data_IF_383516717958
#
_entry.id   IF_383516717958
#
_cell.length_a   1.000
_cell.length_b   1.000
_cell.length_c   1.000
_cell.angle_alpha   90.00
_cell.angle_beta   90.00
_cell.angle_gamma   90.00
#
_symmetry.space_group_name_H-M   'P 1'
#
loop_
_entity.id
_entity.type
_entity.pdbx_description
1 polymer ?
#
# COMPACT_ATOMS: atom_id res chain seq x y z
N UNK A 1 19.46 -10.66 2.94
CA UNK A 1 18.68 -11.10 1.98
C UNK A 1 17.51 -9.98 1.55
N UNK A 2 17.59 -10.05 -0.06
CA UNK A 2 16.36 -9.06 -0.09
C UNK A 2 15.20 -9.30 -0.90
N UNK A 3 14.27 -8.99 -0.79
CA UNK A 3 13.40 -9.20 -1.68
C UNK A 3 13.06 -8.60 -3.24
N UNK A 4 12.63 -9.31 -4.02
CA UNK A 4 12.68 -8.13 -5.75
C UNK A 4 11.85 -6.76 -5.42
N UNK A 5 11.07 -6.62 -4.44
CA UNK A 5 10.92 -4.93 -4.68
C UNK A 5 12.15 -4.32 -3.61
N UNK A 6 13.01 -4.65 -2.71
CA UNK A 6 13.88 -4.12 -2.34
C UNK A 6 14.89 -3.83 -3.32
N UNK A 7 15.23 -4.86 -4.15
CA UNK A 7 16.21 -4.76 -4.99
C UNK A 7 15.48 -3.27 -6.33
N UNK A 8 14.46 -3.53 -6.37
CA UNK A 8 13.61 -2.12 -7.49
C UNK A 8 13.67 -1.03 -6.52
N UNK A 9 13.52 -0.75 -5.18
CA UNK A 9 14.02 0.40 -4.22
C UNK A 9 15.41 1.14 -4.76
N UNK A 10 16.26 0.01 -4.10
CA UNK A 10 17.55 0.33 -4.92
C UNK A 10 17.89 0.89 -5.91
N UNK A 11 17.54 0.39 -6.79
CA UNK A 11 17.46 0.84 -8.45
C UNK A 11 17.21 1.88 -8.27
N UNK A 12 16.10 2.06 -7.87
CA UNK A 12 15.59 3.78 -7.85
C UNK A 12 16.24 4.61 -7.10
N UNK A 13 16.45 4.28 -6.12
CA UNK A 13 17.56 5.29 -5.27
C UNK A 13 19.07 5.79 -6.12
N UNK A 14 19.21 4.88 -6.69
CA UNK A 14 20.66 4.36 -7.30
C UNK A 14 20.32 5.83 -8.53
N UNK A 15 19.28 5.44 -9.39
CA UNK A 15 18.57 6.45 -10.24
C UNK A 15 18.76 7.58 -10.04
N UNK A 16 17.76 8.07 -9.33
CA UNK A 16 17.90 8.92 -8.31
C UNK A 16 18.88 10.32 -8.01
N UNK A 17 19.59 9.19 -7.59
CA UNK A 17 20.85 9.83 -7.33
C UNK A 17 22.24 10.60 -8.60
N UNK A 18 22.07 9.85 -9.72
CA UNK A 18 22.79 10.09 -10.59
C UNK A 18 22.10 11.25 -11.70
N UNK A 19 20.41 10.84 -11.97
CA UNK A 19 19.97 11.21 -13.38
C UNK A 19 19.86 13.01 -12.97
N UNK A 20 19.66 13.72 -11.84
CA UNK A 20 20.01 15.07 -11.94
C UNK A 20 21.11 15.67 -12.49
N UNK A 21 22.16 15.43 -12.23
CA UNK A 21 23.61 15.72 -12.02
C UNK A 21 24.13 14.67 -13.82
N UNK A 22 23.95 13.63 -13.88
CA UNK A 22 24.63 13.19 -14.99
C UNK A 22 24.91 13.94 -16.20
N UNK A 23 24.23 14.75 -17.32
CA UNK A 23 24.28 15.65 -18.14
C UNK A 23 25.74 16.52 -17.43
N UNK A 24 25.26 17.06 -16.56
CA UNK A 24 26.46 18.26 -15.81
C UNK A 24 28.13 17.19 -16.22
N UNK A 25 27.99 16.60 -14.96
CA UNK A 25 28.98 15.50 -14.62
C UNK A 25 30.20 15.45 -15.76
N UNK A 26 28.59 14.48 -16.85
CA UNK A 26 29.46 13.85 -18.21
C UNK A 26 30.30 15.11 -19.33
N UNK A 27 29.54 16.33 -19.08
CA UNK A 27 30.23 17.28 -19.73
C UNK A 27 31.24 17.45 -19.48
N UNK A 28 31.62 18.08 -17.87
CA UNK A 28 33.20 18.37 -16.81
C UNK A 28 33.90 16.93 -17.43
N UNK A 29 33.70 16.00 -16.99
CA UNK A 29 34.47 14.56 -17.25
C UNK A 29 35.43 14.63 -18.66
N UNK A 30 34.00 15.23 -19.87
CA UNK A 30 35.01 14.87 -21.39
C UNK A 30 35.75 16.51 -21.22
N UNK A 31 35.24 17.13 -20.99
CA UNK A 31 36.07 18.54 -20.59
C UNK A 31 37.81 18.90 -19.50
N UNK A 32 37.50 17.59 -18.51
CA UNK A 32 38.60 17.74 -17.72
C UNK A 32 38.70 18.67 -16.92
N UNK A 33 37.39 19.13 -16.25
CA UNK A 33 37.71 20.30 -15.62
C UNK A 33 36.94 20.01 -14.32
N UNK A 34 37.49 21.04 -13.57
CA UNK A 34 37.35 20.45 -11.82
C UNK A 34 36.10 21.72 -11.52
N UNK A 35 35.07 21.08 -10.38
CA UNK A 35 34.11 22.26 -9.98
C UNK A 35 34.54 23.77 -9.71
N UNK A 36 33.68 24.91 -10.24
CA UNK A 36 34.43 26.33 -10.47
C UNK A 36 34.19 27.02 -9.26
N UNK A 37 33.68 26.35 -8.08
CA UNK A 37 33.75 26.79 -6.51
C UNK A 37 33.30 25.43 -5.75
N UNK A 38 33.92 25.89 -4.16
CA UNK A 38 33.60 25.05 -3.40
C UNK A 38 31.80 24.77 -3.47
N UNK A 39 31.18 25.48 -3.55
CA UNK A 39 29.85 25.89 -3.48
C UNK A 39 28.98 25.01 -4.45
N UNK A 40 29.47 24.82 -5.76
CA UNK A 40 29.11 23.98 -6.89
C UNK A 40 29.15 22.06 -6.49
N UNK A 41 30.41 21.71 -5.82
CA UNK A 41 31.04 20.70 -5.49
C UNK A 41 29.74 20.26 -3.97
N UNK A 42 29.80 21.33 -3.42
CA UNK A 42 28.55 20.69 -1.95
C UNK A 42 26.96 20.69 -2.74
N UNK A 43 26.88 21.69 -3.72
CA UNK A 43 25.49 20.85 -4.18
C UNK A 43 25.70 19.62 -5.26
N UNK A 44 26.70 19.49 -5.59
CA UNK A 44 26.76 18.33 -6.66
C UNK A 44 26.72 17.08 -5.78
N UNK A 45 27.65 17.04 -4.83
CA UNK A 45 27.93 15.84 -3.79
C UNK A 45 26.80 15.50 -3.00
N UNK A 46 25.99 16.42 -2.34
CA UNK A 46 24.70 16.46 -1.78
C UNK A 46 23.83 15.81 -2.49
N UNK A 47 23.85 16.03 -4.10
CA UNK A 47 22.31 15.50 -4.53
C UNK A 47 22.85 14.03 -5.04
N UNK A 48 23.80 13.79 -4.89
CA UNK A 48 24.59 12.10 -5.24
C UNK A 48 24.16 11.48 -3.51
N UNK A 49 24.87 11.97 -2.78
CA UNK A 49 24.95 11.32 -1.21
C UNK A 49 23.49 11.40 -0.93
N UNK A 50 22.98 12.50 -0.66
CA UNK A 50 21.65 12.21 0.32
C UNK A 50 20.72 11.62 0.03
N UNK A 51 20.47 11.13 -1.00
CA UNK A 51 19.30 10.38 -1.67
C UNK A 51 19.88 8.74 -1.24
N UNK A 52 21.02 8.40 -1.03
CA UNK A 52 21.88 7.22 -1.41
C UNK A 52 22.28 6.72 0.22
N UNK A 53 22.51 7.96 1.60
CA UNK A 53 22.87 7.36 2.81
C UNK A 53 21.43 7.66 3.50
N UNK A 54 20.34 8.54 2.83
CA UNK A 54 19.49 8.67 3.65
C UNK A 54 18.47 7.00 3.39
N UNK A 55 18.51 6.84 2.42
CA UNK A 55 17.71 5.13 2.23
C UNK A 55 18.92 4.06 2.51
N UNK A 56 20.47 3.93 2.65
CA UNK A 56 21.15 3.36 3.30
C UNK A 56 20.67 3.37 4.86
N UNK A 57 20.59 4.35 5.56
CA UNK A 57 20.40 4.59 7.20
C UNK A 57 19.05 3.83 7.79
N UNK A 58 17.85 3.77 6.56
CA UNK A 58 16.71 3.31 7.09
C UNK A 58 15.92 1.85 6.56
N UNK A 59 17.01 1.56 5.32
CA UNK A 59 16.44 0.56 4.37
C UNK A 59 18.14 -0.78 4.56
N UNK A 60 18.85 -0.56 5.08
CA UNK A 60 19.79 -1.12 5.05
C UNK A 60 19.89 -2.84 4.71
N UNK A 61 20.24 -3.09 3.45
CA UNK A 61 20.35 -4.63 3.41
C UNK A 61 21.30 -5.44 3.63
N UNK A 62 20.42 -6.75 4.52
CA UNK A 62 21.08 -7.27 5.54
C UNK A 62 22.66 -7.50 5.36
N UNK A 63 23.61 -7.43 5.92
CA UNK A 63 24.61 -7.73 6.42
C UNK A 63 25.16 -9.63 6.00
N UNK A 64 25.93 -9.55 4.41
CA UNK A 64 25.94 -10.81 4.31
C UNK A 64 24.99 -11.64 2.98
N UNK A 65 24.37 -10.57 2.51
CA UNK A 65 23.28 -10.54 1.45
C UNK A 65 24.14 -10.24 0.39
N UNK A 66 23.59 -10.61 -1.00
CA UNK A 66 24.44 -10.80 -2.19
C UNK A 66 24.09 -8.75 -2.68
N UNK A 67 22.38 -8.33 -2.32
CA UNK A 67 22.51 -7.25 -2.45
C UNK A 67 23.42 -6.17 -1.56
N UNK A 68 23.36 -6.60 -0.20
CA UNK A 68 24.47 -5.89 0.75
C UNK A 68 26.10 -5.36 0.08
N UNK A 69 26.50 -6.96 -0.51
CA UNK A 69 27.74 -6.59 -1.48
C UNK A 69 27.54 -6.29 -2.65
N UNK A 70 26.84 -5.72 -3.20
CA UNK A 70 26.26 -4.92 -4.45
C UNK A 70 26.31 -3.54 -3.86
N UNK A 71 25.76 -2.84 -3.04
CA UNK A 71 25.55 -1.45 -2.46
C UNK A 71 26.09 -1.12 -1.40
N UNK A 72 26.98 -2.05 -0.70
CA UNK A 72 28.11 -1.06 0.39
C UNK A 72 28.93 -1.05 -0.24
N UNK A 73 29.81 -1.34 -1.27
CA UNK A 73 31.21 -0.31 -2.17
C UNK A 73 30.24 0.85 -2.60
N UNK A 74 29.13 0.79 -2.68
CA UNK A 74 28.75 2.54 -3.05
C UNK A 74 28.60 3.25 -2.27
N UNK A 75 28.41 2.78 -0.84
CA UNK A 75 28.03 3.80 0.27
C UNK A 75 29.35 3.95 0.93
N UNK A 76 30.42 3.47 1.08
CA UNK A 76 31.79 3.85 1.37
C UNK A 76 32.36 4.84 0.21
N UNK A 77 31.99 4.46 -0.96
CA UNK A 77 32.67 5.66 -2.10
C UNK A 77 31.68 6.92 -1.92
N UNK A 78 30.52 7.09 -1.11
CA UNK A 78 29.66 7.98 -0.94
C UNK A 78 29.69 9.25 -0.25
N UNK A 79 30.45 7.65 1.32
CA UNK A 79 30.37 8.41 2.78
C UNK A 79 31.66 9.03 2.62
N UNK A 80 32.68 8.81 1.46
CA UNK A 80 34.07 9.38 1.52
C UNK A 80 34.26 10.28 0.60
N UNK A 81 33.22 11.09 0.07
CA UNK A 81 32.88 12.00 -0.63
C UNK A 81 32.96 13.31 0.46
N UNK A 82 34.63 14.71 0.40
CA UNK A 82 34.58 15.73 0.50
C UNK A 82 33.67 16.60 -0.30
N UNK A 83 32.16 17.61 0.47
CA UNK A 83 31.20 18.67 -0.07
C UNK A 83 32.34 19.56 -0.46
N UNK A 84 33.26 20.05 0.04
CA UNK A 84 34.43 21.17 -0.07
C UNK A 84 35.55 21.06 -1.13
N UNK A 85 35.91 19.47 -1.69
CA UNK A 85 36.44 19.19 -2.28
C UNK A 85 36.60 19.88 -3.68
N UNK A 86 37.11 20.57 -4.07
CA UNK A 86 36.56 20.87 -6.01
C UNK A 86 36.53 19.78 -6.71
N UNK A 87 37.68 18.90 -6.49
CA UNK A 87 37.72 17.90 -7.27
C UNK A 87 37.15 17.26 -8.42
N UNK A 88 36.90 17.26 -9.34
CA UNK A 88 35.81 15.98 -10.25
C UNK A 88 36.13 14.66 -9.80
N UNK A 89 37.19 14.25 -9.44
CA UNK A 89 37.35 12.89 -9.92
C UNK A 89 36.99 12.37 -8.50
N UNK A 90 36.76 12.09 -7.81
CA UNK A 90 36.21 11.50 -6.41
C UNK A 90 34.57 11.59 -6.91
N UNK A 91 34.30 12.33 -7.42
CA UNK A 91 32.72 12.40 -7.72
C UNK A 91 32.68 11.45 -8.67
N UNK A 92 33.05 11.35 -9.63
CA UNK A 92 33.06 10.34 -11.02
C UNK A 92 33.59 8.94 -10.64
N UNK A 93 34.31 8.99 -9.99
CA UNK A 93 34.78 7.60 -9.38
C UNK A 93 33.45 6.85 -8.67
N UNK A 94 33.08 7.35 -7.44
CA UNK A 94 32.03 7.45 -6.91
C UNK A 94 30.74 6.78 -7.78
N UNK A 95 30.00 7.57 -8.71
CA UNK A 95 29.41 7.56 -9.93
C UNK A 95 29.83 6.23 -10.84
N UNK A 96 31.07 6.12 -11.55
CA UNK A 96 31.37 4.33 -11.89
C UNK A 96 30.67 3.56 -11.21
N UNK A 97 31.19 3.31 -9.52
CA UNK A 97 30.92 2.87 -8.70
C UNK A 97 29.00 2.52 -8.81
N UNK A 98 28.61 3.55 -9.39
CA UNK A 98 27.01 3.54 -8.71
C UNK A 98 26.79 2.92 -10.07
N UNK A 99 27.10 3.13 -11.58
CA UNK A 99 26.55 2.23 -12.46
C UNK A 99 26.74 1.15 -12.36
N UNK A 100 28.18 0.59 -11.87
CA UNK A 100 28.54 -0.78 -11.23
C UNK A 100 27.32 -1.76 -11.32
N UNK A 101 27.10 -0.94 -9.82
CA UNK A 101 26.02 -1.59 -9.33
C UNK A 101 24.44 -1.60 -9.81
N UNK A 102 24.40 -0.74 -10.65
CA UNK A 102 22.95 -0.63 -11.34
C UNK A 102 23.10 -1.55 -12.19
N UNK A 103 24.47 -2.27 -12.99
CA UNK A 103 24.36 -3.20 -13.77
C UNK A 103 24.19 -4.65 -13.15
N UNK A 104 24.68 -4.56 -12.16
CA UNK A 104 24.86 -6.10 -11.39
C UNK A 104 23.35 -6.13 -9.95
N UNK A 105 22.20 -4.80 -10.01
CA UNK A 105 20.99 -5.01 -10.46
C UNK A 105 19.81 -5.31 -11.39
N UNK A 106 20.48 -5.07 -12.38
CA UNK A 106 19.59 -5.40 -13.72
C UNK A 106 19.99 -6.68 -14.45
N UNK A 107 21.43 -7.34 -13.73
CA UNK A 107 21.59 -8.71 -14.16
C UNK A 107 20.69 -9.54 -12.94
N UNK A 108 20.16 -9.08 -12.17
CA UNK A 108 19.88 -9.97 -11.12
C UNK A 108 20.50 -10.17 -9.53
N UNK A 109 19.85 -10.27 -8.49
CA UNK A 109 20.20 -10.49 -7.42
C UNK A 109 19.52 -11.75 -6.68
N UNK A 110 20.05 -12.84 -6.82
CA UNK A 110 19.74 -14.08 -6.49
C UNK A 110 19.97 -14.18 -4.82
N UNK A 111 18.96 -13.70 -3.67
CA UNK A 111 18.92 -13.86 -1.93
C UNK A 111 17.78 -14.76 -2.42
N UNK A 112 18.04 -16.00 -1.75
CA UNK A 112 16.32 -16.61 -0.97
C UNK A 112 15.56 -15.39 -0.32
N UNK A 113 14.26 -15.06 -0.71
CA UNK A 113 13.29 -14.63 -0.08
C UNK A 113 13.25 -15.29 1.08
N UNK A 114 13.21 -14.41 2.55
CA UNK A 114 12.67 -14.68 3.60
C UNK A 114 10.92 -14.27 4.30
N UNK A 115 10.52 -14.61 5.52
CA UNK A 115 9.42 -14.82 5.13
C UNK A 115 9.55 -13.51 6.50
N UNK A 116 10.82 -12.58 6.75
CA UNK A 116 11.03 -11.56 7.84
C UNK A 116 10.43 -10.70 6.05
N UNK A 117 10.98 -10.71 5.07
CA UNK A 117 11.41 -9.95 4.26
C UNK A 117 10.17 -9.36 3.42
N UNK A 118 9.12 -10.57 3.52
CA UNK A 118 7.75 -10.67 2.72
C UNK A 118 6.84 -9.69 4.13
N UNK A 119 7.31 -9.77 5.50
CA UNK A 119 6.73 -8.96 6.56
C UNK A 119 6.88 -7.96 6.11
N UNK A 120 7.93 -7.39 6.00
CA UNK A 120 8.33 -5.92 6.08
C UNK A 120 7.84 -5.54 4.62
N UNK A 121 8.13 -6.17 3.79
CA UNK A 121 7.15 -5.59 2.66
C UNK A 121 6.00 -5.46 2.51
N UNK A 122 4.85 -6.52 3.50
CA UNK A 122 3.48 -6.20 3.91
C UNK A 122 3.32 -5.20 4.73
N UNK A 123 3.80 -4.72 5.57
CA UNK A 123 4.16 -3.55 6.38
C UNK A 123 3.99 -2.00 5.78
N UNK A 124 4.81 -2.52 5.09
CA UNK A 124 5.34 -0.98 4.06
C UNK A 124 4.34 -0.58 3.10
N UNK A 125 3.62 -1.77 2.59
CA UNK A 125 2.34 -1.32 1.98
C UNK A 125 1.33 -1.31 2.09
N UNK A 126 0.73 -1.64 3.44
CA UNK A 126 -0.13 -1.52 3.95
C UNK A 126 -0.45 -0.08 4.96
N UNK A 127 1.24 0.40 5.39
CA UNK A 127 1.34 1.97 5.90
C UNK A 127 1.33 2.73 4.88
N UNK A 128 1.93 2.78 3.36
CA UNK A 128 1.97 3.53 2.30
C UNK A 128 0.28 3.32 1.81
N UNK A 129 -0.47 2.27 1.61
CA UNK A 129 -1.97 2.28 1.20
C UNK A 129 -2.68 3.56 2.38
N UNK A 130 -2.75 2.94 3.94
CA UNK A 130 -3.28 4.00 4.64
C UNK A 130 -2.81 5.36 4.67
N UNK A 131 -1.38 5.87 4.54
CA UNK A 131 -1.13 7.00 4.45
C UNK A 131 -1.73 7.51 2.88
N UNK A 132 -1.90 7.17 2.03
CA UNK A 132 -2.15 7.83 0.58
C UNK A 132 -4.02 7.68 0.84
N UNK A 133 -4.65 6.90 1.74
CA UNK A 133 -6.05 6.93 1.93
C UNK A 133 -6.08 8.25 2.64
N UNK A 134 -5.34 8.30 3.56
CA UNK A 134 -5.40 9.93 4.59
C UNK A 134 -5.21 11.06 3.75
N UNK A 135 -4.05 11.28 3.11
CA UNK A 135 -3.84 12.40 2.60
C UNK A 135 -4.54 12.76 1.42
N UNK A 136 -5.26 10.99 0.68
CA UNK A 136 -6.35 11.64 -0.10
C UNK A 136 -7.66 12.48 0.17
N UNK A 137 -8.03 12.14 1.26
CA UNK A 137 -8.95 12.92 2.44
C UNK A 137 -8.57 14.38 2.37
N UNK A 138 -7.54 14.52 3.21
CA UNK A 138 -7.01 15.80 3.21
C UNK A 138 -6.50 16.81 2.36
N UNK A 139 -6.59 16.32 1.06
CA UNK A 139 -6.06 16.79 -0.28
C UNK A 139 -7.63 17.26 -0.73
N UNK A 140 -8.55 16.66 -0.57
CA UNK A 140 -9.73 17.18 -1.19
C UNK A 140 -10.28 18.31 0.08
N UNK A 141 -10.02 17.69 1.36
CA UNK A 141 -10.03 19.07 2.34
C UNK A 141 -9.68 20.45 2.15
N UNK A 142 -8.62 20.53 1.40
CA UNK A 142 -7.59 21.45 1.76
C UNK A 142 -7.84 21.76 0.21
N UNK A 143 -8.44 22.04 -0.83
CA UNK A 143 -8.68 22.22 -2.32
C UNK A 143 -10.16 22.93 -1.41
N UNK A 144 -11.24 22.39 -1.31
CA UNK A 144 -12.44 23.48 -0.66
C UNK A 144 -11.82 24.44 0.04
N UNK A 145 -11.13 24.28 1.18
CA UNK A 145 -10.82 25.00 2.24
C UNK A 145 -10.39 26.67 1.57
N UNK A 146 -9.04 26.43 0.36
CA UNK A 146 -8.97 27.44 -0.35
C UNK A 146 -9.53 27.88 -1.57
N UNK A 147 -10.81 27.44 -1.69
CA UNK A 147 -11.73 28.17 -2.72
C UNK A 147 -12.56 29.04 -1.39
N UNK A 148 -12.57 28.41 -0.64
CA UNK A 148 -13.40 29.23 0.98
C UNK A 148 -12.81 30.28 1.18
N UNK A 149 -11.24 30.69 1.50
CA UNK A 149 -10.72 31.77 1.40
C UNK A 149 -10.69 32.65 0.40
N UNK A 150 -10.47 32.17 -0.76
CA UNK A 150 -10.77 33.15 -1.92
C UNK A 150 -12.00 33.60 -1.74
N UNK A 151 -13.41 33.01 -1.37
CA UNK A 151 -14.50 33.70 -1.52
C UNK A 151 -15.17 34.14 -0.68
N UNK A 152 -14.29 34.64 0.90
CA UNK A 152 -14.54 35.33 2.17
C UNK A 152 -14.13 36.35 1.54
N UNK A 153 -11.90 36.24 1.01
CA UNK A 153 -11.28 37.42 0.56
C UNK A 153 -12.25 38.21 -0.90
N UNK A 154 -12.85 38.33 -1.35
CA UNK A 154 -13.85 38.32 -2.55
C UNK A 154 -14.68 38.98 -2.15
N UNK A 155 -15.49 38.35 -0.93
CA UNK A 155 -16.57 38.92 -0.23
C UNK A 155 -16.08 40.65 0.06
N UNK A 156 -15.02 40.02 1.14
CA UNK A 156 -14.51 41.09 1.96
C UNK A 156 -14.04 42.41 1.39
N UNK A 157 -14.13 42.17 -0.40
CA UNK A 157 -13.15 43.30 -0.82
C UNK A 157 -14.31 43.52 -1.43
N UNK A 158 -15.38 43.64 -1.72
CA UNK A 158 -16.84 44.25 -1.85
C UNK A 158 -16.75 43.38 -3.58
N UNK A 159 -16.55 42.84 -4.15
CA UNK A 159 -16.45 41.79 -5.32
C UNK A 159 -17.32 40.22 -4.89
N UNK A 160 -18.43 40.73 -4.56
CA UNK A 160 -19.78 39.79 -4.57
C UNK A 160 -20.01 39.03 -5.99
N UNK A 161 -19.53 38.20 -6.35
CA UNK A 161 -20.18 37.37 -7.63
C UNK A 161 -19.08 36.40 -8.48
N UNK A 162 -17.95 36.58 -7.88
CA UNK A 162 -16.94 35.68 -8.72
C UNK A 162 -16.45 34.40 -8.15
N UNK A 163 -17.61 33.48 -7.24
CA UNK A 163 -17.34 32.15 -6.71
C UNK A 163 -17.58 31.19 -7.76
N UNK A 164 -16.23 30.31 -7.77
CA UNK A 164 -15.76 29.34 -9.25
C UNK A 164 -16.53 28.28 -8.64
N UNK A 165 -18.08 27.91 -10.12
CA UNK A 165 -19.16 27.12 -9.23
C UNK A 165 -18.35 25.88 -9.58
N UNK A 166 -17.33 25.07 -10.22
CA UNK A 166 -16.65 24.02 -10.41
C UNK A 166 -15.07 24.05 -9.94
N UNK A 167 -14.77 22.75 -9.91
CA UNK A 167 -13.66 22.33 -9.53
C UNK A 167 -12.82 21.69 -10.57
N UNK A 168 -12.22 21.62 -11.68
CA UNK A 168 -11.28 21.11 -12.50
C UNK A 168 -10.43 19.94 -11.75
N UNK A 169 -10.66 18.49 -12.26
CA UNK A 169 -10.00 17.46 -11.47
C UNK A 169 -8.52 16.93 -11.80
N UNK A 170 -8.57 17.70 -13.16
CA UNK A 170 -7.31 17.11 -13.84
C UNK A 170 -6.01 18.58 -13.54
N UNK A 171 -6.79 19.61 -13.40
CA UNK A 171 -5.63 20.76 -13.00
C UNK A 171 -5.73 21.18 -11.58
N UNK A 172 -6.70 20.63 -10.41
CA UNK A 172 -7.60 20.96 -9.16
C UNK A 172 -7.42 22.42 -9.13
N UNK A 173 -7.66 23.45 -10.11
CA UNK A 173 -8.07 24.15 -9.99
C UNK A 173 -9.87 25.20 -10.13
N UNK A 174 -10.16 25.99 -9.84
CA UNK A 174 -11.47 26.21 -9.79
C UNK A 174 -12.02 26.75 -10.87
N UNK A 175 -13.13 26.96 -11.44
CA UNK A 175 -13.40 26.92 -12.58
C UNK A 175 -14.81 27.56 -12.50
N UNK A 176 -15.39 28.58 -13.37
CA UNK A 176 -16.79 28.62 -13.86
C UNK A 176 -17.42 28.18 -15.11
N UNK A 177 -16.21 27.04 -15.81
CA UNK A 177 -16.92 26.85 -17.29
C UNK A 177 -17.24 25.11 -17.00
N UNK A 178 -18.46 24.44 -17.40
CA UNK A 178 -18.84 23.14 -16.75
C UNK A 178 -17.94 22.73 -18.32
N UNK A 179 -17.06 21.27 -17.77
CA UNK A 179 -16.89 20.49 -18.83
C UNK A 179 -16.57 19.22 -17.78
N UNK A 180 -16.30 18.26 -19.30
CA UNK A 180 -16.41 16.86 -18.74
C UNK A 180 -15.34 16.31 -17.57
N UNK A 181 -14.43 17.56 -17.38
CA UNK A 181 -13.32 17.34 -16.33
C UNK A 181 -13.50 17.82 -15.22
N UNK A 182 -14.93 18.63 -15.10
CA UNK A 182 -15.53 19.56 -13.85
C UNK A 182 -16.18 18.88 -12.98
N UNK A 183 -16.16 18.99 -11.66
CA UNK A 183 -17.75 18.73 -11.06
C UNK A 183 -17.53 19.86 -9.77
N UNK A 184 -18.88 20.14 -10.17
CA UNK A 184 -20.11 21.37 -8.98
C UNK A 184 -19.22 21.66 -8.16
N UNK A 185 -19.11 22.70 -7.51
CA UNK A 185 -18.41 22.87 -5.84
C UNK A 185 -19.13 22.22 -4.76
N UNK A 186 -20.42 22.89 -4.67
CA UNK A 186 -21.52 21.98 -4.09
C UNK A 186 -21.54 20.60 -3.79
N UNK A 187 -21.16 19.99 -4.71
CA UNK A 187 -21.32 18.26 -4.87
C UNK A 187 -20.29 17.67 -4.03
N UNK A 188 -18.95 18.60 -4.37
CA UNK A 188 -17.87 17.93 -3.85
C UNK A 188 -17.90 18.29 -2.37
N UNK A 189 -18.37 19.32 -2.48
CA UNK A 189 -18.10 19.66 -0.51
C UNK A 189 -19.47 18.75 -0.02
N UNK A 190 -20.70 18.70 -0.44
CA UNK A 190 -21.58 17.89 0.22
C UNK A 190 -21.14 16.30 0.03
N UNK A 191 -20.10 15.79 -0.72
CA UNK A 191 -19.23 14.61 -0.08
C UNK A 191 -18.58 14.73 0.92
N UNK A 192 -18.09 15.45 1.20
CA UNK A 192 -16.86 15.63 2.91
C UNK A 192 -17.84 16.63 3.52
N UNK A 193 -18.69 17.56 3.40
CA UNK A 193 -18.98 18.50 4.66
C UNK A 193 -19.61 17.01 5.41
N UNK A 194 -19.09 17.65 7.00
CA UNK A 194 -19.44 16.92 8.18
C UNK A 194 -20.51 18.00 9.21
N UNK A 195 -20.25 18.90 8.35
CA UNK A 195 -21.27 20.27 8.95
C UNK A 195 -19.73 21.17 9.64
N UNK A 196 -18.80 20.87 8.83
CA UNK A 196 -17.82 21.94 9.84
C UNK A 196 -17.06 22.43 8.40
N UNK A 197 -16.79 24.06 8.75
CA UNK A 197 -16.39 24.95 7.86
C UNK A 197 -14.63 24.85 7.08
N UNK A 198 -14.05 24.51 8.08
CA UNK A 198 -12.47 24.12 7.51
C UNK A 198 -12.14 23.25 7.84
N UNK A 199 -10.86 22.59 7.44
CA UNK A 199 -9.86 21.47 7.78
C UNK A 199 -9.30 22.06 9.41
N UNK A 200 -8.66 22.88 9.92
CA UNK A 200 -8.56 23.34 10.73
C UNK A 200 -9.94 23.05 11.71
N UNK A 201 -11.33 23.30 11.93
CA UNK A 201 -12.22 22.96 12.50
C UNK A 201 -12.55 21.46 12.48
N UNK A 202 -11.95 21.15 11.16
CA UNK A 202 -11.98 19.06 11.22
C UNK A 202 -10.96 18.72 12.14
N UNK A 203 -9.99 19.34 12.04
CA UNK A 203 -9.03 18.41 13.21
C UNK A 203 -9.36 18.60 14.61
N UNK A 204 -9.50 19.84 14.72
CA UNK A 204 -10.43 20.28 16.32
C UNK A 204 -11.14 19.69 16.64
N UNK A 205 -12.20 19.87 15.94
CA UNK A 205 -13.53 19.18 16.77
C UNK A 205 -13.39 17.59 16.52
N UNK A 206 -12.49 16.89 15.40
CA UNK A 206 -12.17 15.53 15.23
C UNK A 206 -12.61 14.72 14.12
N UNK A 207 -12.53 13.46 13.68
CA UNK A 207 -12.78 12.79 12.91
C UNK A 207 -14.15 12.62 12.58
N UNK A 208 -14.12 13.10 11.71
CA UNK A 208 -15.69 12.98 10.98
C UNK A 208 -16.47 11.88 10.04
N UNK A 209 -17.49 11.44 9.62
CA UNK A 209 -17.99 10.27 8.95
C UNK A 209 -18.17 10.89 7.49
N UNK A 210 -17.14 11.10 6.79
CA UNK A 210 -17.12 11.55 5.07
C UNK A 210 -17.33 10.67 4.30
N UNK A 211 -18.11 10.43 3.26
CA UNK A 211 -18.59 9.48 2.29
C UNK A 211 -16.92 9.48 1.60
N UNK A 212 -16.08 10.10 1.08
CA UNK A 212 -15.10 10.57 0.49
C UNK A 212 -13.68 9.31 1.80
N UNK A 213 -13.92 10.03 2.73
CA UNK A 213 -12.81 8.91 3.73
C UNK A 213 -13.63 7.21 3.95
N UNK A 214 -14.66 7.02 3.62
CA UNK A 214 -15.20 5.98 3.50
C UNK A 214 -15.07 4.98 2.25
N UNK A 215 -14.71 5.69 1.08
CA UNK A 215 -14.54 5.21 -0.37
C UNK A 215 -12.74 4.99 -0.01
N UNK A 216 -12.15 6.04 0.10
CA UNK A 216 -10.55 5.36 0.03
C UNK A 216 -10.25 4.43 1.73
N UNK A 217 -11.29 4.56 2.43
CA UNK A 217 -10.87 2.77 3.21
C UNK A 217 -11.27 1.93 2.57
N UNK A 218 -12.23 1.58 1.92
CA UNK A 218 -12.81 0.72 1.13
C UNK A 218 -11.47 0.19 0.02
N UNK A 219 -10.88 1.50 -0.53
CA UNK A 219 -9.89 1.30 -1.95
C UNK A 219 -8.65 0.17 -0.79
N UNK A 220 -8.32 0.84 0.01
CA UNK A 220 -6.90 0.26 0.70
C UNK A 220 -7.43 -1.37 1.78
N UNK A 221 -8.59 -1.37 2.02
CA UNK A 221 -8.43 -2.69 2.42
C UNK A 221 -8.87 -3.55 1.39
N UNK A 222 -9.14 -3.27 0.33
CA UNK A 222 -9.62 -4.21 -0.98
C UNK A 222 -8.59 -4.62 -1.55
N UNK A 223 -7.80 -3.87 -1.53
CA UNK A 223 -6.01 -3.39 -2.15
C UNK A 223 -5.38 -4.56 -1.54
N UNK A 224 -5.54 -4.22 -0.05
CA UNK A 224 -4.27 -5.30 0.76
C UNK A 224 -4.45 -6.40 0.90
N UNK A 225 -5.86 -6.73 1.11
CA UNK A 225 -6.96 -7.83 1.15
C UNK A 225 -6.31 -8.66 -0.13
N UNK A 226 -6.64 -8.22 -1.23
CA UNK A 226 -6.33 -8.58 -2.60
C UNK A 226 -4.66 -9.03 -2.43
N UNK A 227 -3.70 -8.32 -2.30
CA UNK A 227 -2.48 -8.69 -1.85
C UNK A 227 -2.05 -9.92 -1.24
N UNK A 228 -2.76 -10.14 0.26
CA UNK A 228 -2.42 -10.62 0.75
C UNK A 228 -3.00 -12.27 -0.08
N UNK A 229 -4.36 -12.56 -0.40
CA UNK A 229 -4.47 -13.62 -1.23
C UNK A 229 -3.80 -14.00 -1.97
N UNK A 230 -3.19 -13.24 -2.97
CA UNK A 230 -2.71 -13.23 -4.15
C UNK A 230 -1.29 -13.36 -4.35
N UNK A 231 -0.92 -12.62 -3.13
CA UNK A 231 0.76 -12.14 -3.48
C UNK A 231 1.42 -12.75 -2.01
N UNK A 232 1.60 -12.02 -0.98
CA UNK A 232 1.68 -12.28 0.53
C UNK A 232 2.01 -14.26 1.12
N UNK A 233 0.31 -14.14 1.03
CA UNK A 233 -0.05 -15.68 1.47
C UNK A 233 0.66 -16.23 0.81
N UNK A 234 0.37 -16.88 -0.62
CA UNK A 234 1.10 -17.60 -1.29
C UNK A 234 3.04 -17.95 -0.95
N UNK A 235 3.75 -16.67 -1.05
CA UNK A 235 5.02 -16.33 -0.70
C UNK A 235 5.43 -17.35 0.54
N UNK A 236 4.47 -16.65 1.39
CA UNK A 236 4.85 -17.26 2.97
C UNK A 236 4.82 -18.63 2.74
N UNK A 237 3.74 -19.49 2.22
CA UNK A 237 3.52 -20.84 1.99
C UNK A 237 4.72 -21.17 1.53
N UNK A 238 5.22 -20.70 0.67
CA UNK A 238 6.26 -21.54 -0.56
C UNK A 238 7.42 -21.39 0.57
N UNK A 239 7.88 -20.39 1.06
CA UNK A 239 9.08 -19.91 2.23
C UNK A 239 8.99 -21.08 3.20
N UNK A 240 8.01 -21.23 3.98
CA UNK A 240 7.43 -22.38 4.97
C UNK A 240 7.62 -23.51 4.56
N UNK A 241 7.27 -24.03 3.14
CA UNK A 241 6.91 -25.12 2.84
C UNK A 241 5.68 -26.24 3.07
N UNK A 242 4.95 -25.17 2.97
CA UNK A 242 3.56 -25.27 3.73
C UNK A 242 2.14 -25.35 2.57
N UNK A 243 1.19 -25.35 2.60
CA UNK A 243 -0.25 -24.90 1.87
C UNK A 243 -0.47 -23.69 2.46
N UNK A 244 -0.92 -22.75 1.51
CA UNK A 244 -1.61 -21.61 1.51
C UNK A 244 -2.30 -21.54 2.88
N UNK A 245 -3.57 -22.07 2.75
CA UNK A 245 -4.50 -22.28 3.94
C UNK A 245 -3.73 -22.79 5.44
N UNK A 246 -2.57 -23.26 5.30
CA UNK A 246 -1.88 -23.09 6.27
C UNK A 246 -1.50 -21.91 7.10
N UNK A 247 -1.33 -20.94 6.72
CA UNK A 247 -1.09 -19.50 6.57
C UNK A 247 -2.27 -19.22 6.86
N UNK A 248 -2.37 -18.45 8.18
CA UNK A 248 -3.60 -18.00 9.13
C UNK A 248 -3.31 -16.82 9.54
N UNK A 249 -4.41 -16.15 9.91
CA UNK A 249 -4.26 -14.47 10.60
C UNK A 249 -5.46 -14.06 10.72
N UNK A 250 -5.81 -13.51 11.99
CA UNK A 250 -7.06 -13.05 12.52
C UNK A 250 -7.04 -11.51 12.17
N UNK A 251 -5.98 -11.29 12.11
CA UNK A 251 -6.21 -9.74 11.39
C UNK A 251 -6.59 -9.73 9.59
N UNK A 252 -5.79 -10.67 8.72
CA UNK A 252 -6.58 -10.58 7.40
C UNK A 252 -7.75 -11.22 7.69
N UNK A 253 -8.11 -12.09 8.45
CA UNK A 253 -9.76 -12.33 8.28
C UNK A 253 -10.76 -11.52 8.33
N UNK A 254 -10.59 -10.63 9.44
CA UNK A 254 -11.07 -9.64 9.86
C UNK A 254 -11.23 -8.69 9.09
N UNK A 255 -10.14 -7.90 8.33
CA UNK A 255 -10.30 -7.23 6.96
C UNK A 255 -10.73 -7.80 5.83
N UNK A 256 -10.83 -9.14 5.55
CA UNK A 256 -11.67 -9.64 4.82
C UNK A 256 -13.20 -9.85 4.57
N UNK A 257 -13.73 -9.82 6.10
CA UNK A 257 -14.77 -9.10 6.56
C UNK A 257 -15.43 -7.74 6.10
N UNK A 258 -14.42 -7.03 6.75
CA UNK A 258 -14.22 -5.39 6.29
C UNK A 258 -14.51 -5.02 4.54
N UNK A 259 -13.29 -5.70 4.04
CA UNK A 259 -13.66 -6.11 2.71
C UNK A 259 -14.83 -6.76 1.79
N UNK A 260 -15.97 -7.56 2.40
CA UNK A 260 -16.70 -8.40 1.92
C UNK A 260 -17.75 -7.12 2.04
N UNK A 261 -18.19 -6.13 3.16
CA UNK A 261 -19.02 -4.94 3.49
C UNK A 261 -18.69 -3.99 2.74
N UNK A 262 -17.47 -3.76 2.03
CA UNK A 262 -17.35 -2.52 1.31
C UNK A 262 -17.87 -2.93 0.15
N UNK A 263 -17.60 -4.23 -0.61
CA UNK A 263 -17.65 -4.71 -1.68
C UNK A 263 -19.36 -4.59 -1.94
N UNK A 264 -19.53 -5.37 -1.21
CA UNK A 264 -21.40 -6.03 -1.57
C UNK A 264 -22.16 -5.15 -0.91
N UNK A 265 -22.24 -4.33 0.59
CA UNK A 265 -22.61 -3.43 1.29
C UNK A 265 -22.53 -1.87 0.86
N UNK A 266 -22.02 -1.61 -0.08
CA UNK A 266 -21.46 0.07 -0.33
C UNK A 266 -20.83 1.08 1.71
N UNK A 267 -19.41 -0.25 2.06
CA UNK A 267 -19.12 0.60 3.38
C UNK A 267 -20.35 0.14 4.56
N UNK A 268 -21.55 -0.32 4.31
CA UNK A 268 -22.48 -0.25 5.51
C UNK A 268 -21.98 -1.57 6.28
N UNK A 269 -21.75 -1.76 7.61
CA UNK A 269 -21.22 -2.99 8.56
C UNK A 269 -22.15 -4.02 8.13
N UNK A 270 -22.38 -5.21 8.09
CA UNK A 270 -23.12 -6.57 8.30
C UNK A 270 -22.51 -7.02 9.68
N UNK A 271 -23.34 -8.06 9.76
CA UNK A 271 -23.40 -9.12 11.20
C UNK A 271 -22.32 -9.69 11.21
N UNK A 272 -21.47 -9.98 10.14
CA UNK A 272 -19.77 -10.42 9.71
C UNK A 272 -18.92 -9.60 10.60
N UNK A 273 -19.61 -8.63 11.25
CA UNK A 273 -18.97 -7.72 11.56
C UNK A 273 -18.55 -8.02 13.49
N UNK A 274 -19.56 -8.84 13.77
CA UNK A 274 -19.56 -9.43 14.93
C UNK A 274 -19.05 -10.46 15.18
N UNK A 275 -18.48 -11.08 14.13
CA UNK A 275 -17.12 -12.12 14.49
C UNK A 275 -15.44 -11.42 13.88
N UNK A 276 -15.50 -10.71 13.79
CA UNK A 276 -14.07 -9.93 13.82
C UNK A 276 -13.55 -10.44 15.52
N UNK A 277 -12.53 -10.58 15.61
CA UNK A 277 -11.71 -10.82 16.78
C UNK A 277 -10.51 -10.03 17.52
N UNK A 278 -9.97 -9.26 16.35
CA UNK A 278 -8.81 -8.26 16.80
C UNK A 278 -9.92 -7.05 16.42
N UNK A 279 -10.10 -6.75 15.27
CA UNK A 279 -10.43 -5.53 14.53
C UNK A 279 -12.10 -4.93 14.78
N UNK A 280 -12.45 -5.09 16.26
CA UNK A 280 -13.87 -4.65 16.29
C UNK A 280 -14.60 -3.28 16.30
N UNK A 281 -14.00 -2.58 15.04
CA UNK A 281 -14.18 -1.55 15.05
C UNK A 281 -15.86 -1.14 14.37
N UNK A 282 -16.82 -1.71 13.97
CA UNK A 282 -18.18 -1.58 13.46
C UNK A 282 -18.87 -2.93 13.88
N UNK A 283 -20.14 -2.34 14.29
CA UNK A 283 -21.98 -2.82 14.61
C UNK A 283 -22.07 -3.33 13.37
N UNK A 284 -23.46 -4.19 13.37
CA UNK A 284 -24.26 -4.20 11.98
C UNK A 284 -25.17 -2.84 12.16
N UNK A 285 -25.08 -2.35 10.75
CA UNK A 285 -25.96 -0.98 10.37
C UNK A 285 -24.55 0.25 10.60
N UNK A 286 -23.54 -0.15 11.13
CA UNK A 286 -22.82 0.99 10.96
C UNK A 286 -22.44 1.60 9.46
N UNK A 287 -21.87 2.45 9.48
CA UNK A 287 -21.17 3.56 7.97
C UNK A 287 -19.28 2.74 8.70
N UNK A 288 -19.13 2.13 7.83
CA UNK A 288 -17.62 1.77 7.69
C UNK A 288 -16.40 2.96 7.81
N UNK A 289 -16.32 4.10 8.17
CA UNK A 289 -15.32 4.55 8.46
C UNK A 289 -14.51 4.72 9.41
N UNK A 290 -12.71 3.88 9.46
CA UNK A 290 -11.72 3.97 10.50
C UNK A 290 -11.46 5.33 10.67
N UNK A 291 -11.45 5.30 11.81
CA UNK A 291 -10.84 7.08 12.32
C UNK A 291 -9.00 6.14 12.62
N UNK A 292 -8.47 7.54 13.41
CA UNK A 292 -7.25 7.48 13.61
C UNK A 292 -6.89 6.21 14.78
N UNK A 293 -7.40 6.26 16.04
CA UNK A 293 -7.82 4.73 16.88
C UNK A 293 -7.79 3.54 15.64
N UNK A 294 -8.17 3.69 15.16
CA UNK A 294 -8.54 2.03 14.17
C UNK A 294 -7.35 1.98 13.83
N UNK A 295 -6.67 3.04 12.88
CA UNK A 295 -5.40 2.70 12.11
C UNK A 295 -4.42 2.73 13.04
N UNK A 296 -4.67 2.98 14.61
CA UNK A 296 -3.44 2.81 15.07
C UNK A 296 -3.49 1.21 15.59
N UNK A 297 -4.50 0.77 15.89
CA UNK A 297 -5.23 -0.55 16.38
C UNK A 297 -4.57 -1.68 15.45
N UNK A 298 -4.68 -1.19 13.80
CA UNK A 298 -4.61 -1.79 12.95
C UNK A 298 -2.99 -2.23 12.94
N UNK A 299 -2.14 -1.35 12.99
CA UNK A 299 -0.85 -1.72 12.91
C UNK A 299 -0.69 -2.09 14.49
N UNK A 300 -0.75 -1.94 15.43
CA UNK A 300 -0.66 -2.70 16.82
C UNK A 300 -0.75 -4.54 16.38
N UNK A 301 -2.28 -4.22 16.09
CA UNK A 301 -2.47 -5.76 15.67
C UNK A 301 -1.38 -6.38 14.55
N UNK A 302 -1.27 -5.94 13.48
CA UNK A 302 -0.04 -6.67 12.53
C UNK A 302 0.77 -6.51 13.09
N UNK A 303 1.96 -6.16 13.98
CA UNK A 303 2.79 -6.43 14.76
C UNK A 303 2.69 -7.62 15.84
N UNK A 304 1.68 -7.61 16.64
CA UNK A 304 1.24 -8.46 17.51
C UNK A 304 1.32 -10.07 16.50
N UNK A 305 0.62 -10.28 15.26
CA UNK A 305 0.62 -11.22 14.58
C UNK A 305 2.14 -11.40 13.52
N UNK A 306 3.09 -10.64 13.61
CA UNK A 306 4.31 -10.25 13.14
C UNK A 306 5.13 -11.80 13.17
N UNK A 307 4.83 -12.53 14.33
CA UNK A 307 6.19 -13.45 14.84
C UNK A 307 5.27 -15.26 14.27
N UNK A 308 3.92 -15.02 13.91
CA UNK A 308 2.86 -15.88 13.03
C UNK A 308 3.30 -16.08 11.75
N UNK A 309 3.41 -15.07 11.28
CA UNK A 309 4.27 -14.99 9.97
C UNK A 309 5.68 -15.43 9.33
N UNK A 310 6.28 -15.50 10.39
CA UNK A 310 8.05 -15.40 10.47
C UNK A 310 8.23 -17.12 10.89
N UNK A 311 7.27 -17.67 11.60
CA UNK A 311 7.13 -19.08 12.39
C UNK A 311 6.61 -20.02 11.42
N UNK A 312 7.36 -21.04 10.91
CA UNK A 312 6.58 -22.28 10.09
C UNK A 312 5.10 -22.33 10.60
N UNK A 313 3.90 -22.88 10.05
CA UNK A 313 2.77 -23.08 10.65
C UNK A 313 2.87 -23.87 11.12
N UNK A 314 1.54 -24.64 12.16
CA UNK A 314 1.30 -26.28 12.29
C UNK A 314 0.26 -26.49 11.29
N UNK A 315 0.30 -27.75 10.20
CA UNK A 315 -0.57 -28.13 9.32
C UNK A 315 -2.05 -27.78 9.84
N UNK A 316 -2.83 -27.18 8.91
CA UNK A 316 -4.40 -27.42 9.40
C UNK A 316 -4.98 -28.53 9.20
N UNK A 317 -5.58 -29.27 10.04
CA UNK A 317 -6.03 -30.81 9.80
C UNK A 317 -7.72 -30.16 9.82
N UNK A 318 -7.45 -29.43 8.17
CA UNK A 318 -9.34 -29.88 7.94
C UNK A 318 -9.37 -31.10 7.54
N UNK A 319 -10.47 -32.06 7.82
CA UNK A 319 -11.33 -33.06 7.84
C UNK A 319 -12.05 -32.71 6.73
N UNK A 320 -12.34 -31.29 6.16
CA UNK A 320 -13.01 -31.09 5.28
C UNK A 320 -12.03 -30.93 3.76
N UNK A 321 -11.99 -31.72 2.64
CA UNK A 321 -11.71 -31.58 1.35
C UNK A 321 -12.99 -31.17 0.72
N UNK A 322 -12.64 -30.05 -0.05
CA UNK A 322 -13.57 -29.17 -0.88
C UNK A 322 -13.65 -30.43 -2.38
N UNK A 323 -14.63 -30.74 -2.76
CA UNK A 323 -13.94 -31.23 -3.94
C UNK A 323 -14.81 -30.46 -4.87
N UNK A 324 -14.26 -30.00 -6.05
CA UNK A 324 -14.80 -29.10 -7.01
C UNK A 324 -15.03 -29.76 -8.79
N UNK A 325 -16.62 -29.22 -8.54
CA UNK A 325 -17.62 -30.07 -9.50
C UNK A 325 -18.16 -29.13 -10.36
N UNK A 326 -18.15 -29.13 -11.94
CA UNK A 326 -19.34 -28.55 -12.62
C UNK A 326 -20.96 -29.09 -12.00
N UNK A 327 -21.89 -29.22 -11.29
CA UNK A 327 -23.07 -29.62 -11.07
C UNK A 327 -23.87 -28.36 -11.89
N UNK A 328 -25.34 -28.79 -12.94
CA UNK A 328 -26.10 -27.64 -13.30
C UNK A 328 -26.83 -27.57 -12.08
N UNK A 329 -27.37 -26.17 -11.96
CA UNK A 329 -27.91 -25.49 -10.71
C UNK A 329 -29.25 -26.70 -10.87
N UNK A 330 -30.15 -26.64 -11.52
CA UNK A 330 -31.20 -28.19 -11.45
C UNK A 330 -30.63 -28.63 -10.73
N UNK A 331 -30.19 -29.11 -10.54
CA UNK A 331 -29.65 -30.71 -9.93
C UNK A 331 -28.85 -30.74 -8.60
N UNK A 332 -28.37 -29.22 -8.62
CA UNK A 332 -27.99 -28.88 -7.02
C UNK A 332 -29.40 -28.74 -6.00
N UNK A 333 -29.83 -27.72 -6.58
CA UNK A 333 -31.32 -27.08 -6.29
C UNK A 333 -31.94 -28.40 -5.58
N UNK A 334 -32.42 -29.77 -6.85
CA UNK A 334 -33.11 -30.91 -6.64
C UNK A 334 -32.55 -31.71 -5.27
N UNK A 335 -31.05 -31.40 -5.24
CA UNK A 335 -30.34 -32.72 -4.15
C UNK A 335 -30.75 -32.02 -2.95
N UNK A 336 -30.60 -30.47 -2.79
CA UNK A 336 -30.52 -29.71 -1.82
C UNK A 336 -32.52 -29.86 -0.89
N UNK A 337 -33.35 -30.06 -1.96
CA UNK A 337 -33.97 -30.01 -1.42
C UNK A 337 -34.43 -31.94 -0.93
N UNK A 338 -34.35 -32.74 -2.03
CA UNK A 338 -34.57 -33.97 -1.53
C UNK A 338 -33.71 -34.02 -0.13
N UNK A 339 -32.08 -33.51 0.07
CA UNK A 339 -31.49 -33.40 1.38
C UNK A 339 -32.59 -32.94 2.72
N UNK A 340 -33.45 -31.81 2.32
CA UNK A 340 -34.24 -31.25 3.44
C UNK A 340 -35.35 -31.53 3.71
N UNK A 341 -35.86 -32.60 2.71
CA UNK A 341 -36.84 -33.97 3.07
C UNK A 341 -36.30 -34.93 3.74
N UNK A 342 -35.63 -35.65 3.80
CA UNK A 342 -34.81 -36.33 4.33
C UNK A 342 -34.21 -36.05 5.67
N UNK A 343 -34.09 -34.76 6.41
CA UNK A 343 -33.78 -34.12 7.53
C UNK A 343 -32.45 -34.07 7.96
N UNK A 344 -31.55 -33.95 6.65
CA UNK A 344 -30.18 -33.93 6.32
C UNK A 344 -29.49 -32.60 5.81
N UNK A 345 -28.40 -32.38 5.97
CA UNK A 345 -27.40 -30.98 5.87
C UNK A 345 -26.59 -31.30 4.36
N UNK A 346 -27.17 -30.62 3.68
CA UNK A 346 -26.07 -30.32 2.48
C UNK A 346 -25.23 -31.25 2.32
N UNK A 347 -24.45 -31.17 3.46
CA UNK A 347 -22.70 -31.94 3.82
C UNK A 347 -23.09 -33.22 4.29
N UNK A 348 -24.33 -33.68 5.45
CA UNK A 348 -24.39 -34.71 5.55
C UNK A 348 -24.67 -35.67 4.08
N UNK A 349 -25.88 -35.43 3.37
CA UNK A 349 -26.49 -35.93 1.97
C UNK A 349 -25.19 -36.14 1.29
N UNK A 350 -24.48 -34.86 1.15
CA UNK A 350 -23.20 -35.02 -0.25
C UNK A 350 -22.06 -36.37 0.35
N UNK A 351 -21.69 -36.27 1.66
CA UNK A 351 -21.03 -37.03 2.18
C UNK A 351 -21.43 -38.32 2.00
N UNK A 352 -22.47 -38.87 2.23
CA UNK A 352 -23.21 -39.68 1.96
C UNK A 352 -23.41 -40.68 0.92
N UNK A 353 -23.46 -39.75 0.14
CA UNK A 353 -23.60 -39.42 -1.78
C UNK A 353 -22.26 -40.27 -2.15
N UNK A 354 -20.87 -39.39 -2.02
CA UNK A 354 -19.52 -39.90 -2.17
C UNK A 354 -19.49 -41.16 -1.60
N UNK A 355 -19.79 -41.67 -0.21
CA UNK A 355 -19.44 -42.89 -0.25
C UNK A 355 -20.04 -44.14 -0.50
N UNK A 356 -21.34 -43.43 -0.72
CA UNK A 356 -21.76 -44.83 -1.47
C UNK A 356 -21.24 -44.96 -3.07
N UNK A 357 -20.77 -43.85 -3.67
CA UNK A 357 -20.28 -44.19 -4.69
C UNK A 357 -18.85 -44.39 -4.44
N UNK A 358 -18.17 -44.18 -3.84
CA UNK A 358 -16.97 -44.97 -3.81
C UNK A 358 -17.17 -46.83 -3.45
N UNK A 359 -18.20 -47.23 -2.38
CA UNK A 359 -18.42 -48.59 -2.24
C UNK A 359 -19.01 -49.44 -3.34
N UNK A 360 -19.48 -48.58 -4.37
CA UNK A 360 -20.16 -49.19 -5.33
C UNK A 360 -18.97 -49.49 -6.72
N UNK A 361 -18.03 -48.85 -6.47
CA UNK A 361 -16.89 -49.01 -7.56
C UNK A 361 -15.21 -49.33 -6.64
N UNK A 362 -15.10 -49.74 -5.97
CA UNK A 362 -14.33 -50.75 -5.36
C UNK A 362 -15.06 -51.78 -5.83
#
# INVERSE_FOLDING_TARGET
MSTSEEVDRWKHVLKQAVTPSAMAINIMRKARVDFATAQASVVMVGTITDPVLEHWRTAQPEEGSHLHAVIAPVINAVEELDPTDVRLRPVTDALDLIEVAQEQLDAGVTDSETADDVVREMVLDLKTLVVSARLAHVGVMNLIDGEWDTRATAINSGRSGESSLYVDVMTLESTNTESVTTVPFSELRASIDPGVATVQEYIEQGEFDTVVQSRFASQWVVTFVTEWELNYRPRLARIHGCAGRDIASELMRDLGFMRNDYVHKRGIASSKQGRCKRLKWFSKGDNMQPRHEHYQQLFEEFEREREAFTTKPKPVKTSKVELKAQVPQVVADRFSAIAGELGLTDGEALGAAVDAWCDAHE
#
